data_IF_933109946397
#
_entry.id   IF_933109946397
#
_cell.length_a   1.000
_cell.length_b   1.000
_cell.length_c   1.000
_cell.angle_alpha   90.00
_cell.angle_beta   90.00
_cell.angle_gamma   90.00
#
_symmetry.space_group_name_H-M   'P 1'
#
loop_
_entity.id
_entity.type
_entity.pdbx_description
1 polymer ?
#
# COMPACT_ATOMS: atom_id res chain seq x y z
N UNK A 1 23.39 2.62 -3.18
CA UNK A 1 22.74 3.97 -3.55
C UNK A 1 23.43 4.79 -5.14
N UNK A 2 22.11 3.77 -5.79
CA UNK A 2 22.45 4.38 -7.34
C UNK A 2 22.72 5.88 -7.56
N UNK A 3 21.72 6.39 -8.12
CA UNK A 3 21.06 7.67 -8.74
C UNK A 3 21.28 8.27 -7.01
N UNK A 4 21.75 9.65 -6.70
CA UNK A 4 21.57 10.45 -6.21
C UNK A 4 21.58 12.03 -6.51
N UNK A 5 20.68 12.50 -6.10
CA UNK A 5 20.65 14.40 -6.58
C UNK A 5 20.73 15.06 -5.78
N UNK A 6 21.40 15.80 -5.65
CA UNK A 6 21.55 16.87 -4.54
C UNK A 6 21.05 18.49 -4.52
N UNK A 7 19.97 18.90 -3.54
CA UNK A 7 20.37 20.43 -3.54
C UNK A 7 21.47 21.68 -4.39
N UNK A 8 21.57 22.24 -4.50
CA UNK A 8 22.43 23.15 -5.05
C UNK A 8 23.29 23.75 -4.36
N UNK A 9 22.71 23.47 -2.51
CA UNK A 9 23.43 24.51 -1.64
C UNK A 9 24.28 23.15 -0.92
N UNK A 10 24.64 22.15 -1.58
CA UNK A 10 25.55 21.01 -0.95
C UNK A 10 26.37 21.11 -1.71
N UNK A 11 27.45 21.31 -0.76
CA UNK A 11 28.87 20.70 -1.19
C UNK A 11 29.69 19.86 -1.68
N UNK A 12 29.45 19.43 -3.07
CA UNK A 12 29.42 18.19 -3.60
C UNK A 12 31.44 17.52 -2.86
N UNK A 13 32.01 18.58 -3.47
CA UNK A 13 33.31 18.07 -2.88
C UNK A 13 34.25 17.63 -1.32
N UNK A 14 33.10 17.53 -0.31
CA UNK A 14 32.68 16.66 1.11
C UNK A 14 32.37 15.67 0.43
N UNK A 15 30.76 15.29 0.53
CA UNK A 15 30.47 14.44 -0.19
C UNK A 15 31.10 13.04 -0.77
N UNK A 16 31.71 13.17 -1.84
CA UNK A 16 33.09 12.42 -2.93
C UNK A 16 34.14 11.97 -1.76
N UNK A 17 34.49 12.95 -0.29
CA UNK A 17 35.67 12.44 0.20
C UNK A 17 35.34 11.36 1.68
N UNK A 18 34.19 12.40 2.69
CA UNK A 18 34.03 11.33 3.15
C UNK A 18 32.37 10.67 3.70
N UNK A 19 31.84 11.24 2.90
CA UNK A 19 30.43 11.01 2.16
C UNK A 19 29.55 11.80 3.12
N UNK A 20 29.87 13.13 3.61
CA UNK A 20 29.76 14.22 4.70
C UNK A 20 28.59 15.36 4.03
N UNK A 21 27.52 15.20 4.11
CA UNK A 21 26.74 16.21 3.20
C UNK A 21 26.87 17.52 3.79
N UNK A 22 27.75 18.48 3.60
CA UNK A 22 27.62 19.74 3.91
C UNK A 22 27.15 20.88 2.99
N UNK A 23 26.17 21.80 3.71
CA UNK A 23 25.24 22.76 3.23
C UNK A 23 24.83 23.34 3.89
N UNK A 24 24.77 24.93 3.45
CA UNK A 24 24.07 26.08 4.03
C UNK A 24 22.54 26.08 3.28
N UNK A 25 21.61 25.88 4.17
CA UNK A 25 20.33 25.60 3.96
C UNK A 25 19.44 27.03 3.40
N UNK A 26 18.33 27.17 2.00
CA UNK A 26 17.74 27.69 1.77
C UNK A 26 16.95 28.27 3.05
N UNK A 27 15.91 29.25 3.09
CA UNK A 27 15.22 29.16 4.27
C UNK A 27 13.70 28.75 4.13
N UNK A 28 13.40 28.13 5.03
CA UNK A 28 11.55 27.06 4.86
C UNK A 28 12.24 26.19 4.37
N UNK A 29 10.79 25.56 3.69
CA UNK A 29 11.28 23.52 3.73
C UNK A 29 11.70 23.19 2.12
N UNK A 30 12.83 22.53 2.27
CA UNK A 30 13.53 22.04 0.89
C UNK A 30 13.79 20.88 0.76
N UNK A 31 14.06 20.12 -0.76
CA UNK A 31 14.45 18.92 -0.82
C UNK A 31 16.15 19.13 -0.56
N UNK A 32 16.71 18.38 0.61
CA UNK A 32 17.88 18.43 0.30
C UNK A 32 18.53 17.38 -0.76
N UNK A 33 18.12 16.04 -0.71
CA UNK A 33 18.67 15.13 -1.48
C UNK A 33 17.53 14.05 -1.91
N UNK A 34 17.06 13.36 -2.88
CA UNK A 34 16.68 12.29 -3.81
C UNK A 34 17.27 11.59 -3.82
N UNK A 35 16.87 10.27 -3.92
CA UNK A 35 17.75 9.25 -4.28
C UNK A 35 17.23 7.76 -4.63
N UNK A 36 17.98 6.95 -5.45
CA UNK A 36 17.15 5.66 -5.81
C UNK A 36 18.04 4.46 -5.14
N UNK A 37 16.82 3.61 -4.77
CA UNK A 37 17.72 1.92 -4.19
C UNK A 37 17.22 0.80 -5.23
N UNK A 38 17.65 0.28 -5.78
CA UNK A 38 17.41 -1.03 -6.47
C UNK A 38 17.85 -2.49 -5.23
N UNK A 39 16.86 -2.08 -4.37
CA UNK A 39 16.96 -3.17 -3.24
C UNK A 39 15.59 -4.07 -3.26
N UNK A 40 15.80 -4.89 -3.48
CA UNK A 40 14.73 -6.22 -3.77
C UNK A 40 14.11 -6.36 -2.38
N UNK A 41 13.31 -5.79 -2.16
CA UNK A 41 12.14 -5.84 -0.93
C UNK A 41 11.08 -6.51 -0.56
N UNK A 42 10.58 -6.99 -0.03
CA UNK A 42 9.53 -8.24 0.08
C UNK A 42 8.49 -7.06 0.18
N UNK A 43 7.08 -7.16 -0.63
CA UNK A 43 5.92 -6.25 -0.03
C UNK A 43 5.92 -6.12 1.27
N UNK A 44 5.94 -4.71 1.61
CA UNK A 44 4.97 -4.71 3.19
C UNK A 44 3.94 -4.91 3.26
N UNK A 45 2.66 -4.96 2.18
CA UNK A 45 1.47 -5.18 2.77
C UNK A 45 1.64 -5.73 1.87
N UNK A 46 1.22 -7.44 1.93
CA UNK A 46 0.84 -8.57 1.00
C UNK A 46 -0.56 -8.51 0.90
N UNK A 47 -1.23 -8.58 -0.08
CA UNK A 47 -2.67 -8.69 -0.19
C UNK A 47 -2.58 -9.86 -1.22
N UNK A 48 -3.38 -10.97 -0.86
CA UNK A 48 -4.14 -11.87 -1.17
C UNK A 48 -5.86 -11.80 -1.58
N UNK A 49 -5.74 -11.87 -2.86
CA UNK A 49 -7.47 -12.04 -3.36
C UNK A 49 -7.97 -13.34 -3.32
N UNK A 50 -8.99 -13.77 -3.19
CA UNK A 50 -9.83 -15.22 -3.89
C UNK A 50 -10.88 -14.91 -4.35
N UNK A 51 -11.50 -15.08 -5.56
CA UNK A 51 -12.76 -14.37 -6.48
C UNK A 51 -13.42 -15.45 -6.91
N UNK A 52 -14.27 -15.72 -6.01
CA UNK A 52 -15.67 -17.11 -6.06
C UNK A 52 -16.46 -16.29 -7.24
N UNK A 53 -16.81 -17.25 -8.72
CA UNK A 53 -17.66 -16.33 -9.63
C UNK A 53 -19.16 -17.79 -9.24
N UNK A 54 -20.06 -17.77 -9.11
CA UNK A 54 -21.02 -18.91 -9.06
C UNK A 54 -22.24 -17.57 -10.10
N UNK A 55 -22.45 -19.11 -11.52
CA UNK A 55 -23.19 -18.96 -12.76
C UNK A 55 -24.26 -17.48 -12.60
N UNK A 56 -23.70 -16.30 -13.37
CA UNK A 56 -24.09 -15.37 -13.32
C UNK A 56 -24.92 -14.75 -11.94
N UNK A 57 -24.76 -15.17 -11.02
CA UNK A 57 -25.64 -14.87 -9.82
C UNK A 57 -25.34 -13.68 -8.45
N UNK A 58 -23.83 -14.12 -8.48
CA UNK A 58 -22.81 -13.54 -7.57
C UNK A 58 -21.27 -13.25 -7.36
N UNK A 59 -21.08 -12.59 -7.25
CA UNK A 59 -19.47 -12.83 -6.82
C UNK A 59 -19.40 -12.26 -5.71
N UNK A 60 -18.23 -13.46 -4.52
CA UNK A 60 -17.61 -13.65 -3.33
C UNK A 60 -15.85 -13.12 -3.71
N UNK A 61 -15.65 -12.47 -2.87
CA UNK A 61 -14.35 -11.57 -2.34
C UNK A 61 -14.45 -12.23 -0.80
N UNK A 62 -13.08 -12.90 -1.45
CA UNK A 62 -12.34 -13.27 0.63
C UNK A 62 -10.75 -12.37 0.10
N UNK A 63 -10.89 -11.40 1.13
CA UNK A 63 -9.28 -10.66 0.88
C UNK A 63 -8.81 -10.64 2.17
N UNK A 64 -7.44 -10.99 1.82
CA UNK A 64 -6.29 -11.02 3.16
C UNK A 64 -5.29 -10.62 2.85
N UNK A 65 -5.27 -9.28 4.17
CA UNK A 65 -4.20 -8.48 4.12
C UNK A 65 -3.39 -8.97 5.07
N UNK A 66 -1.99 -8.84 4.88
CA UNK A 66 -0.94 -9.36 5.81
C UNK A 66 0.29 -8.24 5.88
N UNK A 67 0.73 -7.87 7.00
CA UNK A 67 1.68 -6.60 7.00
C UNK A 67 2.69 -7.43 7.42
N UNK A 68 4.16 -7.34 6.71
CA UNK A 68 5.37 -8.35 6.12
C UNK A 68 6.29 -7.19 7.05
N UNK A 69 6.29 -6.48 8.16
CA UNK A 69 7.25 -5.69 8.34
C UNK A 69 7.16 -5.97 10.15
N UNK A 70 8.13 -5.51 10.85
CA UNK A 70 8.30 -5.22 12.28
C UNK A 70 7.33 -5.46 13.46
N UNK A 71 6.95 -6.28 13.86
CA UNK A 71 6.03 -6.38 14.95
C UNK A 71 5.67 -4.94 15.77
N UNK A 72 6.95 -4.43 15.58
CA UNK A 72 6.97 -2.83 16.76
C UNK A 72 6.64 -2.05 15.82
N UNK A 73 6.55 -1.90 14.79
CA UNK A 73 5.71 -0.80 13.55
C UNK A 73 4.55 -0.92 13.34
N UNK A 74 4.04 -0.19 13.09
CA UNK A 74 2.18 0.28 12.45
C UNK A 74 1.74 0.95 11.32
N UNK A 75 1.68 0.06 10.48
CA UNK A 75 0.75 1.05 9.20
C UNK A 75 -0.31 2.00 9.25
N UNK A 76 -0.28 3.03 9.09
CA UNK A 76 -1.63 4.08 9.46
C UNK A 76 -2.30 4.70 8.28
N UNK A 77 -3.16 4.24 8.23
CA UNK A 77 -4.27 4.90 6.94
C UNK A 77 -4.18 4.10 5.75
N UNK A 78 -3.88 2.80 6.45
CA UNK A 78 -4.04 1.22 5.01
C UNK A 78 -5.72 1.40 4.39
N UNK A 79 -5.31 1.80 2.80
CA UNK A 79 -6.79 1.54 1.81
C UNK A 79 -6.28 0.76 0.89
N UNK A 80 -7.38 -0.12 0.66
CA UNK A 80 -6.62 -1.22 -0.38
C UNK A 80 -8.30 -1.48 -1.15
N UNK A 81 -8.00 -1.05 -2.21
CA UNK A 81 -9.05 -0.81 -3.39
C UNK A 81 -8.86 -2.16 -4.02
N UNK A 82 -10.02 -2.98 -4.09
CA UNK A 82 -9.95 -4.18 -4.82
C UNK A 82 -10.96 -3.77 -6.20
N UNK A 83 -10.92 -4.04 -7.08
CA UNK A 83 -11.28 -3.59 -8.17
C UNK A 83 -12.74 -5.14 -8.40
N UNK A 84 -13.90 -4.54 -8.51
CA UNK A 84 -15.01 -5.58 -8.47
C UNK A 84 -15.83 -5.14 -10.03
N UNK A 85 -16.99 -5.98 -11.01
CA UNK A 85 -17.40 -5.84 -11.88
C UNK A 85 -18.05 -4.52 -12.07
N UNK A 86 -18.32 -3.92 -13.15
CA UNK A 86 -19.16 -2.76 -13.05
C UNK A 86 -20.89 -2.86 -13.17
N UNK A 87 -21.24 -4.42 -13.08
CA UNK A 87 -22.64 -4.27 -13.31
C UNK A 87 -22.46 -5.17 -11.63
N UNK A 88 -21.92 -5.14 -10.52
CA UNK A 88 -21.56 -5.31 -9.59
C UNK A 88 -23.30 -4.63 -8.51
N UNK A 89 -23.83 -5.63 -7.96
CA UNK A 89 -24.75 -4.94 -6.97
C UNK A 89 -24.95 -5.55 -5.21
N UNK A 90 -25.96 -5.02 -5.13
CA UNK A 90 -26.38 -5.64 -3.68
C UNK A 90 -25.24 -6.05 -2.14
N UNK A 91 -24.11 -4.57 -2.45
CA UNK A 91 -22.70 -5.03 -1.65
C UNK A 91 -22.99 -5.17 -0.26
N UNK A 92 -22.73 -6.61 0.37
CA UNK A 92 -22.61 -6.74 1.98
C UNK A 92 -21.48 -7.25 2.29
N UNK A 93 -20.72 -6.92 3.46
CA UNK A 93 -19.54 -6.60 3.51
C UNK A 93 -19.43 -7.44 5.06
N UNK A 94 -18.29 -8.33 5.21
CA UNK A 94 -17.90 -8.89 6.67
C UNK A 94 -16.21 -8.51 6.67
N UNK A 95 -16.20 -7.82 7.57
CA UNK A 95 -14.18 -7.80 8.57
C UNK A 95 -13.88 -7.62 9.27
N UNK A 96 -13.08 -8.37 9.64
CA UNK A 96 -12.16 -8.39 10.51
C UNK A 96 -11.79 -8.01 11.27
N UNK A 97 -11.06 -6.56 10.71
CA UNK A 97 -11.20 -5.12 11.36
C UNK A 97 -11.22 -3.94 10.14
N UNK A 98 -11.32 -2.75 10.94
CA UNK A 98 -11.42 -1.52 9.46
C UNK A 98 -13.05 -1.53 9.21
N UNK A 99 -13.06 -0.68 8.21
CA UNK A 99 -14.57 -0.66 7.24
C UNK A 99 -14.64 -0.50 6.21
N UNK A 100 -15.27 -1.27 5.51
CA UNK A 100 -15.44 -1.62 4.08
C UNK A 100 -16.44 -0.74 3.00
N UNK A 101 -16.73 0.10 2.33
CA UNK A 101 -17.29 0.48 1.64
C UNK A 101 -17.09 0.42 0.10
N UNK A 102 -18.22 0.04 -1.22
CA UNK A 102 -18.21 -0.12 -2.05
C UNK A 102 -18.45 1.71 -2.56
N UNK A 103 -17.71 1.25 -3.84
CA UNK A 103 -17.63 2.90 -4.70
C UNK A 103 -17.64 2.13 -6.12
N UNK A 104 -18.91 2.60 -6.29
CA UNK A 104 -19.10 2.36 -7.90
C UNK A 104 -18.80 3.55 -8.96
N UNK A 105 -18.74 4.76 -8.28
CA UNK A 105 -17.81 5.47 -9.65
C UNK A 105 -16.33 5.06 -10.05
N UNK A 106 -15.96 3.72 -9.54
CA UNK A 106 -14.59 3.95 -9.52
C UNK A 106 -14.28 2.44 -9.52
N UNK A 107 -15.80 1.58 -9.61
CA UNK A 107 -15.48 -0.10 -9.90
C UNK A 107 -15.07 -0.85 -8.63
N UNK A 108 -14.79 -0.16 -7.57
CA UNK A 108 -13.92 -0.87 -6.65
C UNK A 108 -14.57 -0.97 -5.22
N UNK A 109 -14.32 -2.07 -4.83
CA UNK A 109 -14.45 -2.08 -2.77
C UNK A 109 -13.31 -1.21 -2.25
N UNK A 110 -13.25 -0.41 -1.04
CA UNK A 110 -12.31 0.22 -0.40
C UNK A 110 -12.55 -0.22 0.93
N UNK A 111 -11.66 -1.24 1.02
CA UNK A 111 -11.03 -1.19 2.94
C UNK A 111 -10.34 -0.72 3.38
N UNK A 112 -10.76 0.01 4.67
CA UNK A 112 -10.24 0.75 5.23
C UNK A 112 -9.59 0.47 6.55
N UNK A 113 -8.37 0.48 6.86
CA UNK A 113 -7.42 0.02 8.17
C UNK A 113 -7.01 1.10 9.13
N UNK A 114 -7.58 1.73 10.19
CA UNK A 114 -6.69 2.81 10.83
C UNK A 114 -5.39 2.36 10.67
N UNK A 115 -4.85 0.99 11.61
CA UNK A 115 -4.00 1.01 12.24
C UNK A 115 -3.42 -0.42 11.59
N UNK A 116 -2.28 -0.77 11.09
CA UNK A 116 -1.87 -2.31 10.35
C UNK A 116 -0.94 -2.55 11.26
N UNK A 117 -0.72 -3.38 12.47
CA UNK A 117 0.46 -3.44 13.07
C UNK A 117 1.01 -4.68 12.18
N UNK A 118 2.42 -4.70 12.14
CA UNK A 118 3.68 -5.18 11.77
C UNK A 118 3.49 -6.68 12.31
N UNK A 119 3.03 -8.18 11.16
CA UNK A 119 3.07 -9.01 11.81
C UNK A 119 1.85 -9.82 11.94
N UNK A 120 0.72 -8.89 11.92
CA UNK A 120 -0.49 -9.28 11.96
C UNK A 120 -1.30 -9.29 10.73
N UNK A 121 -2.14 -10.10 10.10
CA UNK A 121 -2.82 -10.52 9.38
C UNK A 121 -4.92 -10.34 9.35
N UNK A 122 -5.50 -9.92 8.85
CA UNK A 122 -6.73 -9.46 8.19
C UNK A 122 -7.63 -10.07 7.39
N UNK A 123 -8.86 -10.52 7.55
CA UNK A 123 -9.68 -10.78 6.46
C UNK A 123 -10.37 -10.03 6.47
N UNK A 124 -11.56 -9.86 4.93
CA UNK A 124 -12.38 -9.12 4.67
C UNK A 124 -13.06 -10.28 4.05
N UNK A 125 -14.32 -9.96 3.68
CA UNK A 125 -14.93 -10.72 2.40
C UNK A 125 -16.66 -9.98 2.48
N UNK A 126 -16.31 -10.04 0.74
CA UNK A 126 -17.30 -8.99 0.00
C UNK A 126 -18.38 -9.90 -0.41
N UNK A 127 -19.77 -9.74 -0.58
CA UNK A 127 -20.32 -10.17 -1.46
C UNK A 127 -20.96 -9.01 -2.39
N UNK A 128 -21.26 -9.55 -3.83
CA UNK A 128 -21.44 -8.54 -4.64
C UNK A 128 -22.71 -9.45 -5.61
N UNK A 129 -23.93 -9.34 -5.52
CA UNK A 129 -24.96 -9.60 -6.85
C UNK A 129 -24.86 -9.19 -8.43
N UNK A 130 -24.69 -10.14 -8.83
CA UNK A 130 -24.55 -9.75 -10.30
C UNK A 130 -25.94 -10.06 -11.38
N UNK A 131 -26.47 -9.19 -12.41
CA UNK A 131 -27.49 -9.25 -12.99
C UNK A 131 -26.92 -10.94 -13.42
N UNK A 132 -28.42 -11.07 -13.89
CA UNK A 132 -28.83 -12.43 -15.12
C UNK A 132 -27.88 -12.14 -16.78
N UNK A 133 -27.84 -11.15 -17.19
CA UNK A 133 -27.82 -10.76 -18.55
C UNK A 133 -26.05 -10.26 -18.48
N UNK A 134 -25.70 -11.39 -19.25
CA UNK A 134 -23.98 -11.65 -19.57
C UNK A 134 -23.80 -10.64 -20.90
N UNK A 135 -22.89 -9.26 -20.32
CA UNK A 135 -22.81 -8.81 -21.34
C UNK A 135 -21.54 -9.91 -21.63
N UNK A 136 -21.93 -9.58 -23.52
CA UNK A 136 -20.41 -10.25 -24.41
C UNK A 136 -19.52 -10.82 -23.35
N UNK A 137 -18.63 -11.70 -23.66
CA UNK A 137 -17.02 -11.77 -22.83
C UNK A 137 -16.18 -10.57 -22.84
N UNK A 138 -16.58 -9.63 -23.09
CA UNK A 138 -15.41 -8.59 -23.06
C UNK A 138 -14.31 -8.98 -22.38
N UNK A 139 -12.97 -8.92 -22.86
CA UNK A 139 -11.71 -9.65 -22.53
C UNK A 139 -11.30 -8.55 -21.35
N UNK A 140 -12.02 -8.60 -20.10
CA UNK A 140 -12.32 -7.92 -18.73
C UNK A 140 -10.45 -7.62 -18.41
N UNK A 141 -10.03 -6.94 -18.85
CA UNK A 141 -8.71 -6.67 -17.90
C UNK A 141 -8.72 -6.29 -16.29
N UNK A 142 -8.72 -7.76 -15.77
CA UNK A 142 -8.77 -6.97 -14.35
C UNK A 142 -8.02 -6.26 -13.62
N UNK A 143 -8.57 -4.64 -13.30
CA UNK A 143 -7.37 -4.01 -12.80
C UNK A 143 -6.83 -4.77 -11.33
N UNK A 144 -5.49 -4.00 -11.11
CA UNK A 144 -4.55 -4.30 -10.01
C UNK A 144 -5.09 -3.92 -8.98
N UNK A 145 -5.33 -5.05 -7.83
CA UNK A 145 -5.68 -4.01 -6.34
C UNK A 145 -4.39 -3.13 -6.19
N UNK A 146 -4.91 -2.06 -5.79
CA UNK A 146 -3.94 -0.48 -5.15
C UNK A 146 -4.24 -0.74 -3.84
N UNK A 147 -2.91 -0.96 -2.79
CA UNK A 147 -2.38 -0.08 -1.86
C UNK A 147 -2.25 0.46 -1.46
N UNK A 148 -2.72 1.81 -1.00
CA UNK A 148 -1.53 2.83 0.58
C UNK A 148 -1.79 2.70 1.33
N UNK A 149 -0.93 3.11 2.19
CA UNK A 149 -0.14 2.93 3.32
C UNK A 149 0.52 3.98 3.87
N UNK A 150 0.84 4.35 5.21
CA UNK A 150 2.05 5.08 5.45
C UNK A 150 2.74 4.00 7.10
N UNK A 151 3.95 4.86 6.76
CA UNK A 151 4.70 3.81 7.51
C UNK A 151 5.48 4.61 8.51
N UNK A 152 5.33 5.27 9.92
CA UNK A 152 6.05 5.90 10.69
C UNK A 152 7.15 5.40 11.01
N UNK A 153 7.94 6.12 11.17
CA UNK A 153 10.07 5.74 12.13
C UNK A 153 10.00 4.22 11.33
N UNK A 154 10.12 3.92 10.33
CA UNK A 154 10.27 2.64 9.39
C UNK A 154 11.06 3.36 8.04
N UNK A 155 12.10 2.67 7.45
CA UNK A 155 12.90 3.05 6.45
C UNK A 155 12.95 1.54 6.05
N UNK A 156 12.82 1.42 4.97
CA UNK A 156 12.59 0.20 3.65
C UNK A 156 13.63 0.53 3.13
N UNK A 157 14.68 1.45 2.87
CA UNK A 157 16.00 1.69 2.37
C UNK A 157 17.09 1.48 3.32
N UNK A 158 16.87 1.17 4.69
CA UNK A 158 17.92 1.15 5.58
C UNK A 158 18.56 2.96 5.63
N UNK A 159 18.51 3.54 5.24
CA UNK A 159 18.67 5.01 5.79
C UNK A 159 18.97 5.11 7.05
N UNK A 160 19.49 5.97 7.86
CA UNK A 160 19.54 6.92 8.96
C UNK A 160 20.29 7.26 8.82
N UNK A 161 20.04 8.88 9.63
CA UNK A 161 20.41 9.75 9.95
C UNK A 161 21.16 9.50 11.57
N UNK A 162 22.94 9.30 11.34
CA UNK A 162 23.65 9.30 12.37
C UNK A 162 23.67 10.20 13.53
N UNK A 163 24.10 11.66 12.76
CA UNK A 163 24.25 13.06 13.32
C UNK A 163 23.62 14.32 12.59
N UNK A 164 22.93 15.44 12.84
CA UNK A 164 22.80 16.99 11.81
C UNK A 164 23.80 18.04 12.81
N UNK A 165 24.52 18.10 12.35
CA UNK A 165 25.63 19.23 13.23
C UNK A 165 25.46 20.16 12.48
N UNK A 166 24.57 21.20 13.46
CA UNK A 166 24.19 22.60 12.89
C UNK A 166 25.46 23.56 13.80
N UNK A 167 26.08 24.76 12.82
CA UNK A 167 27.34 25.17 13.04
C UNK A 167 26.32 27.39 12.72
N UNK A 168 26.02 27.59 13.86
CA UNK A 168 25.56 28.50 13.86
C UNK A 168 26.34 29.45 14.66
N UNK A 169 26.98 31.01 14.00
CA UNK A 169 27.39 32.11 14.46
C UNK A 169 27.33 33.03 15.26
N UNK A 170 25.72 32.99 15.07
CA UNK A 170 24.71 34.33 16.01
C UNK A 170 24.28 33.42 17.17
N UNK A 171 24.96 32.25 17.88
CA UNK A 171 24.39 31.89 18.89
C UNK A 171 23.25 31.12 19.47
N UNK A 172 22.31 31.29 17.92
CA UNK A 172 20.92 30.44 18.56
C UNK A 172 21.22 28.66 18.77
N UNK A 173 20.39 28.49 19.32
CA UNK A 173 20.42 27.41 19.65
C UNK A 173 19.11 26.48 18.75
N UNK A 174 19.46 25.86 17.77
CA UNK A 174 18.75 24.96 17.49
C UNK A 174 17.87 23.51 17.51
N UNK A 175 16.86 23.06 17.65
CA UNK A 175 16.39 22.38 17.95
C UNK A 175 16.15 20.96 16.82
N UNK A 176 17.36 20.04 16.58
CA UNK A 176 17.13 19.11 15.00
C UNK A 176 16.18 18.35 15.97
N UNK A 177 15.36 17.58 14.80
CA UNK A 177 14.51 16.72 15.12
C UNK A 177 14.16 16.07 13.54
N UNK A 178 14.34 14.77 13.31
CA UNK A 178 14.41 13.76 12.51
C UNK A 178 12.94 12.67 12.12
N UNK A 179 12.57 12.72 11.34
CA UNK A 179 11.40 11.69 11.64
C UNK A 179 11.29 11.18 10.29
N UNK A 180 11.11 9.26 10.34
CA UNK A 180 11.33 8.62 8.96
C UNK A 180 9.36 8.12 8.94
N UNK A 181 9.33 8.51 7.56
CA UNK A 181 8.13 8.32 6.80
C UNK A 181 8.42 7.12 5.80
N UNK A 182 8.07 6.06 5.83
CA UNK A 182 7.96 4.97 4.39
C UNK A 182 5.93 5.23 3.81
N UNK A 183 6.08 6.12 2.81
CA UNK A 183 4.85 6.30 2.03
C UNK A 183 5.13 4.96 1.42
N UNK A 184 3.51 4.70 0.70
CA UNK A 184 3.22 3.75 -0.66
C UNK A 184 3.99 5.20 -1.84
N UNK A 185 3.91 4.12 -2.72
CA UNK A 185 4.71 4.67 -4.05
C UNK A 185 3.68 3.92 -4.89
N UNK A 186 3.87 3.74 -6.45
CA UNK A 186 3.15 2.44 -7.24
C UNK A 186 3.31 1.08 -6.72
N UNK A 187 1.81 0.61 -5.61
CA UNK A 187 2.03 -0.33 -5.39
C UNK A 187 0.92 -1.11 -5.15
N UNK A 188 1.00 -1.69 -6.18
CA UNK A 188 -0.11 -2.60 -6.62
C UNK A 188 0.03 -4.37 -6.63
N UNK A 189 -1.08 -4.94 -6.35
CA UNK A 189 -1.06 -6.76 -6.41
C UNK A 189 -1.86 -6.92 -7.89
N UNK A 190 -1.17 -8.04 -8.06
CA UNK A 190 -2.08 -8.71 -9.26
C UNK A 190 -3.43 -9.67 -8.94
N UNK A 191 -4.29 -9.02 -9.33
CA UNK A 191 -5.78 -9.35 -9.44
C UNK A 191 -6.08 -11.24 -9.54
N UNK A 192 -6.22 -11.74 -8.82
CA UNK A 192 -6.28 -13.22 -9.06
C UNK A 192 -7.56 -13.58 -10.31
N UNK A 193 -7.31 -15.11 -10.97
CA UNK A 193 -8.24 -15.40 -11.99
C UNK A 193 -9.59 -15.97 -10.97
N UNK A 194 -10.90 -15.76 -11.48
CA UNK A 194 -11.79 -16.23 -10.83
C UNK A 194 -12.17 -17.55 -11.16
N UNK A 195 -12.49 -17.92 -9.93
CA UNK A 195 -12.44 -19.48 -9.71
C UNK A 195 -14.42 -19.86 -9.73
N UNK A 196 -14.36 -20.72 -11.11
CA UNK A 196 -15.99 -20.77 -11.21
C UNK A 196 -16.55 -21.75 -9.65
N UNK A 197 -17.64 -21.61 -9.17
CA UNK A 197 -17.96 -22.41 -8.04
C UNK A 197 -18.95 -23.87 -8.82
N UNK A 198 -18.23 -25.02 -8.46
CA UNK A 198 -19.51 -26.14 -8.86
C UNK A 198 -20.65 -26.40 -8.59
N UNK A 199 -21.34 -26.37 -9.29
CA UNK A 199 -22.86 -26.95 -8.75
C UNK A 199 -22.58 -27.95 -7.68
N UNK A 200 -22.94 -27.54 -6.27
CA UNK A 200 -23.22 -28.48 -5.63
C UNK A 200 -25.13 -29.38 -5.84
N UNK A 201 -24.20 -30.49 -6.91
CA UNK A 201 -25.20 -31.62 -6.90
C UNK A 201 -25.52 -32.58 -5.18
N UNK A 202 -26.46 -31.83 -4.76
CA UNK A 202 -27.44 -32.45 -3.96
C UNK A 202 -27.80 -33.43 -4.28
N UNK A 203 -27.30 -34.89 -4.33
CA UNK A 203 -27.72 -36.16 -4.37
C UNK A 203 -28.57 -36.12 -3.09
N UNK A 204 -30.04 -35.95 -2.92
CA UNK A 204 -31.04 -36.79 -1.91
C UNK A 204 -31.28 -37.88 -2.39
N UNK A 205 -30.27 -38.24 -1.30
CA UNK A 205 -30.68 -40.46 -1.83
C UNK A 205 -31.85 -40.95 -0.74
N UNK A 206 -33.05 -41.00 -1.32
CA UNK A 206 -34.22 -41.78 -0.79
C UNK A 206 -34.31 -42.34 0.19
#
# INVERSE_FOLDING_TARGET
>A
MEDVKFHQCVRLSRFENDRTISYIPPDGDFELMSYRLQTSVKPLIWVEAVVETYSGSRVEYLVKAKAQFKRKSTANNVEIEVPVPDDADTPKFKCSNGSVSYKPERSCLVWKIKQFQGGKEFIMRAHFGLPSVQAAEDTEKKPPINIKFEIPYFTVSGIQVRYLKIVEKSGYQALPWVRYITQNGDYQMRMPESIKAAKHNATNDY
#
